data_IF_062186352858
#
_entry.id   IF_062186352858
#
_cell.length_a   1.000
_cell.length_b   1.000
_cell.length_c   1.000
_cell.angle_alpha   90.00
_cell.angle_beta   90.00
_cell.angle_gamma   90.00
#
_symmetry.space_group_name_H-M   'P 1'
#
loop_
_entity.id
_entity.type
_entity.pdbx_description
1 polymer ?
#
# COMPACT_ATOMS: atom_id res chain seq x y z
N UNK A 1 7.13 -1.13 21.88
CA UNK A 1 8.52 -1.00 21.89
C UNK A 1 9.07 -1.53 20.36
N UNK A 2 8.61 -0.72 19.53
CA UNK A 2 9.48 -1.66 17.98
C UNK A 2 10.61 -1.19 17.71
N UNK A 3 11.38 -2.58 16.62
CA UNK A 3 12.59 -2.76 16.79
C UNK A 3 13.24 -1.34 16.00
N UNK A 4 13.85 -0.29 16.35
CA UNK A 4 14.73 0.49 14.86
C UNK A 4 14.76 0.25 13.62
N UNK A 5 15.25 -1.21 13.52
CA UNK A 5 15.86 -1.68 12.76
C UNK A 5 14.71 -3.10 11.98
N UNK A 6 13.56 -2.77 12.24
CA UNK A 6 12.59 -3.49 11.47
C UNK A 6 11.83 -2.69 10.19
N UNK A 7 12.39 -3.26 8.90
CA UNK A 7 11.74 -2.49 7.88
C UNK A 7 10.17 -2.25 7.53
N UNK A 8 9.55 -3.10 8.55
CA UNK A 8 7.77 -3.15 8.43
C UNK A 8 7.35 -2.20 9.19
N UNK A 9 8.29 -1.89 10.16
CA UNK A 9 7.64 -0.69 11.00
C UNK A 9 8.29 0.53 10.58
N UNK A 10 9.06 0.88 9.14
CA UNK A 10 10.05 1.96 8.68
C UNK A 10 8.47 2.40 7.61
N UNK A 11 7.94 2.00 7.33
CA UNK A 11 6.49 2.31 6.33
C UNK A 11 5.73 1.39 5.85
N UNK A 12 6.57 0.31 5.54
CA UNK A 12 5.57 -0.54 4.59
C UNK A 12 4.45 -1.56 5.32
N UNK A 13 4.28 -1.34 6.97
CA UNK A 13 2.75 -1.90 7.47
C UNK A 13 2.14 -0.57 7.11
N UNK A 14 2.48 0.33 7.67
CA UNK A 14 1.61 1.73 7.49
C UNK A 14 0.78 2.16 5.78
N UNK A 15 1.82 1.77 4.95
CA UNK A 15 1.05 1.74 3.52
C UNK A 15 0.24 0.63 3.17
N UNK A 16 1.23 -0.40 3.24
CA UNK A 16 -0.50 -1.77 3.81
C UNK A 16 -1.79 -1.51 3.77
N UNK A 17 -1.70 -1.17 5.35
CA UNK A 17 -2.88 -0.63 6.09
C UNK A 17 -3.74 0.12 5.16
N UNK A 18 -3.36 1.05 4.79
CA UNK A 18 -3.30 2.50 3.96
C UNK A 18 -3.93 2.02 3.11
N UNK A 19 -3.66 1.05 2.15
CA UNK A 19 -4.34 0.69 0.67
C UNK A 19 -5.38 -0.45 1.13
N UNK A 20 -5.18 -1.07 2.04
CA UNK A 20 -6.04 -2.12 2.36
C UNK A 20 -7.35 -1.59 2.68
N UNK A 21 -7.31 -0.32 3.50
CA UNK A 21 -8.23 0.46 4.05
C UNK A 21 -9.23 1.34 3.07
N UNK A 22 -8.52 1.71 1.91
CA UNK A 22 -8.65 2.18 0.73
C UNK A 22 -9.59 1.17 0.17
N UNK A 23 -9.47 0.12 0.10
CA UNK A 23 -10.27 -1.19 -0.61
C UNK A 23 -12.12 -1.29 -0.09
N UNK A 24 -11.59 -1.22 1.55
CA UNK A 24 -12.73 -1.39 2.50
C UNK A 24 -13.65 -0.47 1.94
N UNK A 25 -13.09 0.87 2.03
CA UNK A 25 -13.43 2.04 1.72
C UNK A 25 -14.62 1.69 0.70
N UNK A 26 -13.77 1.39 -0.38
CA UNK A 26 -14.44 1.35 -1.85
C UNK A 26 -15.36 0.46 -2.15
N UNK A 27 -15.38 -0.44 -1.53
CA UNK A 27 -16.49 -2.09 -1.15
C UNK A 27 -17.29 -1.44 -0.57
N UNK A 28 -17.37 -0.87 0.60
CA UNK A 28 -18.92 0.03 1.35
C UNK A 28 -19.04 0.99 0.44
N UNK A 29 -18.68 1.79 -0.01
CA UNK A 29 -19.43 2.63 -0.82
C UNK A 29 -20.00 2.11 -2.50
N UNK A 30 -19.32 0.64 -3.03
CA UNK A 30 -20.01 -0.09 -3.84
C UNK A 30 -21.03 -0.51 -3.53
N UNK A 31 -21.58 -1.20 -2.40
CA UNK A 31 -22.67 -1.77 -1.63
C UNK A 31 -23.28 -1.19 -0.92
N UNK A 32 -23.31 -0.13 -0.63
CA UNK A 32 -23.83 0.98 0.29
C UNK A 32 -25.62 1.16 -0.01
N UNK A 33 -26.06 1.19 -1.56
CA UNK A 33 -27.24 1.50 -2.06
C UNK A 33 -28.26 -0.06 -1.21
N UNK A 34 -27.22 -1.22 -1.61
CA UNK A 34 -28.00 -2.93 -1.01
C UNK A 34 -28.59 -3.03 0.29
N UNK A 35 -27.91 -1.86 1.33
CA UNK A 35 -28.32 -2.33 2.73
C UNK A 35 -28.44 -1.44 3.36
N UNK A 36 -29.88 -1.75 4.29
CA UNK A 36 -30.69 -0.59 5.40
C UNK A 36 -29.84 0.08 5.90
N UNK A 37 -28.42 -0.42 6.92
CA UNK A 37 -27.83 0.01 7.69
C UNK A 37 -26.32 -0.49 7.51
N UNK A 38 -25.33 0.49 8.13
CA UNK A 38 -23.82 0.12 8.30
C UNK A 38 -23.80 -1.09 9.30
N UNK A 39 -24.70 -1.68 9.80
CA UNK A 39 -23.74 -3.41 10.79
C UNK A 39 -24.59 -4.80 9.34
N UNK A 40 -25.46 -4.52 8.41
CA UNK A 40 -26.08 -4.97 7.58
C UNK A 40 -24.65 -5.34 6.33
N UNK A 41 -24.33 -3.99 6.31
CA UNK A 41 -23.31 -3.66 5.04
C UNK A 41 -22.14 -4.74 5.47
N UNK A 42 -21.21 -4.35 6.55
CA UNK A 42 -20.18 -5.31 7.19
C UNK A 42 -20.32 -6.39 7.08
N UNK A 43 -21.55 -6.78 7.18
CA UNK A 43 -21.82 -8.74 7.29
C UNK A 43 -22.08 -8.77 5.90
N UNK A 44 -21.55 -8.74 5.56
CA UNK A 44 -21.41 -8.81 4.01
C UNK A 44 -20.01 -8.76 3.69
N UNK A 45 -18.96 -8.43 3.86
CA UNK A 45 -17.94 -8.48 3.82
C UNK A 45 -17.19 -9.34 4.51
N UNK A 46 -16.45 -10.55 3.39
CA UNK A 46 -16.07 -11.53 3.59
C UNK A 46 -14.80 -11.97 4.10
N UNK A 47 -14.33 -13.13 4.22
CA UNK A 47 -12.88 -13.25 4.61
C UNK A 47 -11.95 -13.57 2.81
N UNK A 48 -12.96 -13.81 2.00
CA UNK A 48 -12.63 -13.93 0.88
C UNK A 48 -12.06 -12.36 0.39
N UNK A 49 -12.58 -11.36 0.40
CA UNK A 49 -12.94 -10.02 0.14
C UNK A 49 -11.68 -9.70 0.91
N UNK A 50 -11.65 -10.09 2.31
CA UNK A 50 -9.68 -8.96 3.01
C UNK A 50 -8.69 -9.86 2.54
N UNK A 51 -8.91 -11.42 1.52
CA UNK A 51 -7.55 -11.83 0.75
C UNK A 51 -7.33 -11.44 -0.03
N UNK A 52 -8.48 -10.95 -0.88
CA UNK A 52 -7.92 -10.06 -1.87
C UNK A 52 -7.52 -8.64 -1.81
N UNK A 53 -7.77 -7.91 -1.50
CA UNK A 53 -7.64 -6.46 -0.64
C UNK A 53 -6.06 -6.77 -0.03
N UNK A 54 -6.09 -7.48 0.84
CA UNK A 54 -4.28 -8.01 1.04
C UNK A 54 -3.45 -7.80 0.03
N UNK A 55 -3.79 -9.14 -0.83
CA UNK A 55 -3.17 -9.20 -1.98
C UNK A 55 -2.68 -7.94 -2.74
N UNK A 56 -3.88 -7.21 -3.23
CA UNK A 56 -4.07 -5.86 -3.95
C UNK A 56 -3.33 -4.95 -3.37
N UNK A 57 -3.59 -4.19 -1.99
CA UNK A 57 -2.73 -3.85 -1.30
C UNK A 57 -1.54 -4.03 -0.92
N UNK A 58 -0.82 -5.51 -1.27
CA UNK A 58 0.66 -5.53 -1.47
C UNK A 58 1.19 -5.52 -3.03
N UNK A 59 0.48 -5.46 -4.03
CA UNK A 59 0.52 -5.70 -5.13
C UNK A 59 0.60 -4.35 -5.99
N UNK A 60 0.14 -3.03 -5.00
CA UNK A 60 0.32 -1.10 -5.09
C UNK A 60 1.09 -0.92 -4.70
N UNK A 61 1.91 -1.43 -3.59
CA UNK A 61 3.01 -0.61 -2.58
C UNK A 61 4.10 -0.74 -3.24
N UNK A 62 4.69 -0.10 -3.55
CA UNK A 62 5.52 1.13 -4.67
C UNK A 62 7.15 0.40 -4.06
N UNK A 63 7.65 -0.63 -4.67
CA UNK A 63 8.78 -0.77 -4.90
C UNK A 63 9.61 -0.25 -4.07
N UNK A 64 10.23 0.87 -4.92
CA UNK A 64 10.64 2.00 -4.45
C UNK A 64 10.88 2.43 -3.20
N UNK A 65 9.45 2.32 -2.17
CA UNK A 65 8.64 2.58 -0.89
C UNK A 65 9.53 1.22 0.11
N UNK A 66 9.48 -0.21 -0.31
CA UNK A 66 9.83 -0.87 0.23
C UNK A 66 11.27 -1.11 0.45
N UNK A 67 12.03 -0.93 -0.50
CA UNK A 67 13.64 -0.10 -0.69
C UNK A 67 14.15 0.58 0.46
N UNK A 68 13.12 1.53 0.49
CA UNK A 68 13.75 2.82 1.37
C UNK A 68 13.84 2.17 2.82
N UNK A 69 12.56 1.49 2.98
CA UNK A 69 11.98 1.08 4.33
C UNK A 69 13.38 -0.13 4.98
N UNK A 70 13.86 -0.74 4.10
CA UNK A 70 14.83 -1.58 4.38
C UNK A 70 16.10 -1.13 4.12
N UNK A 71 16.46 0.45 3.57
CA UNK A 71 17.63 1.02 3.88
C UNK A 71 17.80 1.74 4.97
N UNK A 72 16.43 2.63 5.70
CA UNK A 72 16.49 2.87 6.63
C UNK A 72 17.09 1.88 8.05
N UNK A 73 16.72 0.85 8.09
CA UNK A 73 16.82 -0.11 8.53
C UNK A 73 18.87 -0.94 8.52
N UNK A 74 19.42 0.01 8.15
CA UNK A 74 20.71 -0.48 7.37
C UNK A 74 21.29 -1.07 5.89
N UNK A 75 20.19 -1.53 5.69
CA UNK A 75 20.35 -3.07 4.29
C UNK A 75 20.32 -1.82 3.46
N UNK A 76 21.35 -1.33 2.82
CA UNK A 76 21.43 -0.56 1.40
C UNK A 76 21.95 -1.65 0.22
N UNK A 77 21.60 -1.86 -0.57
CA UNK A 77 22.50 -2.01 -1.53
C UNK A 77 22.52 -0.75 -2.71
N UNK A 78 23.66 -0.30 -3.04
CA UNK A 78 23.60 0.95 -3.94
C UNK A 78 23.19 0.58 -5.22
N UNK A 79 23.67 -0.66 -5.82
CA UNK A 79 22.85 -0.95 -7.08
C UNK A 79 21.33 -0.80 -7.36
N UNK A 80 20.46 -1.37 -6.35
CA UNK A 80 19.30 -1.15 -6.48
C UNK A 80 18.52 0.45 -5.88
N UNK A 81 19.25 0.85 -5.12
CA UNK A 81 19.26 2.08 -4.56
C UNK A 81 19.32 3.38 -6.21
N UNK A 82 20.24 3.16 -7.05
CA UNK A 82 20.45 3.69 -7.95
C UNK A 82 19.59 3.76 -9.38
N UNK A 83 18.69 2.33 -9.18
CA UNK A 83 17.84 2.15 -10.34
C UNK A 83 16.22 2.49 -10.00
N UNK A 84 16.52 2.48 -8.78
CA UNK A 84 15.34 2.86 -7.84
C UNK A 84 15.21 4.70 -8.25
N UNK A 85 16.26 5.57 -8.08
CA UNK A 85 16.73 7.06 -8.77
C UNK A 85 15.94 7.52 -9.88
N UNK A 86 16.47 6.84 -10.71
CA UNK A 86 16.18 7.19 -12.18
C UNK A 86 14.88 6.15 -12.62
N UNK A 87 13.75 5.48 -11.81
CA UNK A 87 12.86 5.12 -12.34
C UNK A 87 12.05 6.31 -11.92
N UNK A 88 12.41 6.42 -10.36
CA UNK A 88 11.43 7.89 -9.98
C UNK A 88 11.37 8.93 -10.61
N UNK A 89 12.57 9.76 -11.00
CA UNK A 89 12.75 10.33 -11.39
C UNK A 89 12.09 10.80 -13.38
N UNK A 90 12.16 9.54 -13.65
CA UNK A 90 11.25 9.02 -14.83
C UNK A 90 9.75 9.39 -14.43
N UNK A 91 9.11 8.95 -13.30
CA UNK A 91 8.38 8.97 -12.51
C UNK A 91 6.90 10.45 -12.64
N UNK A 92 8.06 10.90 -12.22
CA UNK A 92 8.23 12.36 -11.83
C UNK A 92 8.24 13.60 -13.11
N UNK A 93 9.31 13.39 -13.62
CA UNK A 93 8.81 13.58 -15.82
C UNK A 93 7.79 13.47 -16.28
N UNK A 94 7.26 11.85 -16.30
CA UNK A 94 6.29 11.59 -17.00
C UNK A 94 4.22 11.98 -16.15
N UNK A 95 4.48 12.42 -15.01
CA UNK A 95 3.43 12.81 -14.44
C UNK A 95 3.28 14.67 -14.39
N UNK A 96 4.11 15.30 -14.86
CA UNK A 96 4.28 16.77 -15.18
C UNK A 96 4.04 16.93 -16.60
N UNK A 97 4.42 16.14 -17.25
CA UNK A 97 4.15 15.65 -19.14
C UNK A 97 2.63 15.91 -19.33
N UNK A 98 1.89 15.34 -18.18
CA UNK A 98 0.15 15.03 -18.56
C UNK A 98 -0.90 15.72 -17.61
N UNK A 99 -0.24 16.68 -17.02
CA UNK A 99 -1.28 17.77 -16.05
C UNK A 99 -1.08 19.33 -17.07
#
# INVERSE_FOLDING_TARGET
MTSKLQPLDHGIIKWFNLGYRRYVLQSIIARMDDSANASELVKKITVADAVEWSKSAWRDLDSGLVVKCFASCGMTNSEIEKQIFSFNETKDIFGKLQG
#
